data_IF_857368195024
#
_entry.id   IF_857368195024
#
_cell.length_a   1.000
_cell.length_b   1.000
_cell.length_c   1.000
_cell.angle_alpha   90.00
_cell.angle_beta   90.00
_cell.angle_gamma   90.00
#
_symmetry.space_group_name_H-M   'P 1'
#
loop_
_entity.id
_entity.type
_entity.pdbx_description
1 polymer ?
#
# COMPACT_ATOMS: atom_id res chain seq x y z
N UNK A 1 -32.40 7.31 -43.21
CA UNK A 1 -31.74 8.17 -42.17
C UNK A 1 -31.98 7.97 -40.61
N UNK A 2 -33.24 6.99 -39.91
CA UNK A 2 -33.35 7.19 -38.47
C UNK A 2 -32.69 6.07 -37.72
N UNK A 3 -32.41 4.62 -38.61
CA UNK A 3 -32.29 3.46 -38.32
C UNK A 3 -30.08 3.63 -37.83
N UNK A 4 -29.65 4.81 -38.86
CA UNK A 4 -28.53 4.88 -38.83
C UNK A 4 -28.10 5.74 -37.53
N UNK A 5 -29.04 6.72 -37.23
CA UNK A 5 -29.03 7.57 -35.54
C UNK A 5 -28.93 6.97 -34.62
N UNK A 6 -29.46 5.66 -34.17
CA UNK A 6 -30.12 4.67 -33.21
C UNK A 6 -28.88 3.93 -33.08
N UNK A 7 -28.13 3.38 -34.31
CA UNK A 7 -26.73 2.55 -34.35
C UNK A 7 -25.36 3.70 -33.62
N UNK A 8 -25.48 5.06 -33.76
CA UNK A 8 -24.33 6.12 -33.47
C UNK A 8 -24.99 6.52 -32.32
N UNK A 9 -25.51 6.15 -31.73
CA UNK A 9 -26.22 5.89 -30.00
C UNK A 9 -25.83 5.30 -29.39
N UNK A 10 -26.50 3.81 -29.89
CA UNK A 10 -25.56 2.69 -28.97
C UNK A 10 -23.88 2.54 -28.91
N UNK A 11 -23.60 3.00 -29.99
CA UNK A 11 -22.17 3.13 -30.10
C UNK A 11 -21.46 4.08 -28.81
N UNK A 12 -22.01 4.92 -28.59
CA UNK A 12 -21.60 6.12 -27.85
C UNK A 12 -21.91 5.46 -25.88
N UNK A 13 -22.73 4.17 -25.91
CA UNK A 13 -22.87 3.78 -24.79
C UNK A 13 -21.47 3.07 -24.32
N UNK A 14 -20.71 2.53 -25.35
CA UNK A 14 -19.70 1.93 -25.08
C UNK A 14 -18.43 1.99 -24.60
N UNK A 15 -18.45 3.71 -24.08
CA UNK A 15 -17.51 4.58 -23.52
C UNK A 15 -16.59 3.55 -22.42
N UNK A 16 -16.26 2.92 -22.25
CA UNK A 16 -15.31 2.11 -21.25
C UNK A 16 -16.30 2.29 -19.76
N UNK A 17 -16.95 0.53 -19.71
CA UNK A 17 -17.27 0.71 -18.17
C UNK A 17 -15.97 0.20 -17.55
N UNK A 18 -15.01 0.88 -16.87
CA UNK A 18 -13.84 0.77 -16.38
C UNK A 18 -14.52 0.05 -14.78
N UNK A 19 -14.41 -1.13 -14.77
CA UNK A 19 -14.73 -1.80 -13.49
C UNK A 19 -14.53 -0.78 -12.20
N UNK A 20 -15.47 -1.37 -11.09
CA UNK A 20 -15.09 -0.53 -9.83
C UNK A 20 -14.15 -1.21 -9.51
N UNK A 21 -13.48 -2.27 -9.54
CA UNK A 21 -11.96 -3.19 -8.93
C UNK A 21 -10.64 -2.12 -9.72
N UNK A 22 -11.14 -1.93 -10.82
CA UNK A 22 -9.90 -1.06 -11.61
C UNK A 22 -9.53 0.23 -10.78
N UNK A 23 -10.97 0.99 -10.53
CA UNK A 23 -10.61 2.52 -9.72
C UNK A 23 -10.10 2.03 -8.95
N UNK A 24 -10.71 1.20 -7.99
CA UNK A 24 -10.25 0.31 -6.64
C UNK A 24 -8.39 0.82 -6.80
N UNK A 25 -8.34 -0.33 -7.23
CA UNK A 25 -6.36 -0.58 -8.14
C UNK A 25 -5.89 0.77 -8.58
N UNK A 26 -6.39 1.55 -8.72
CA UNK A 26 -5.54 2.60 -9.19
C UNK A 26 -5.71 4.10 -8.01
N UNK A 27 -6.44 3.71 -7.22
CA UNK A 27 -6.56 4.85 -6.09
C UNK A 27 -5.11 4.03 -5.30
N UNK A 28 -5.53 2.75 -5.27
CA UNK A 28 -4.30 2.14 -4.00
C UNK A 28 -2.64 2.16 -4.79
N UNK A 29 -2.74 2.38 -6.24
CA UNK A 29 -1.27 2.60 -6.31
C UNK A 29 -1.05 4.01 -6.54
N UNK A 30 -1.59 5.15 -6.48
CA UNK A 30 -1.48 6.28 -6.22
C UNK A 30 -1.09 6.76 -4.73
N UNK A 31 -2.15 5.96 -3.66
CA UNK A 31 -1.85 6.19 -2.17
C UNK A 31 -0.56 5.45 -2.25
N UNK A 32 0.23 4.13 -2.75
CA UNK A 32 1.18 3.47 -2.47
C UNK A 32 2.47 4.78 -3.04
N UNK A 33 2.24 4.96 -3.89
CA UNK A 33 3.39 5.93 -4.53
C UNK A 33 3.83 7.10 -3.73
N UNK A 34 2.43 7.52 -3.30
CA UNK A 34 2.69 9.00 -1.91
C UNK A 34 3.19 8.55 -1.06
N UNK A 35 2.85 7.02 -0.43
CA UNK A 35 3.90 6.71 0.77
C UNK A 35 5.11 6.50 0.85
N UNK A 36 5.54 5.98 -0.40
CA UNK A 36 6.85 5.98 -0.56
C UNK A 36 7.75 7.35 -0.65
N UNK A 37 6.74 7.99 -1.54
CA UNK A 37 7.40 9.46 -1.64
C UNK A 37 7.49 10.25 -0.17
N UNK A 38 7.02 9.90 0.54
CA UNK A 38 6.89 10.48 1.83
C UNK A 38 8.00 9.55 2.44
N UNK A 39 7.87 8.63 2.96
CA UNK A 39 8.68 7.91 3.45
C UNK A 39 10.41 8.05 3.14
N UNK A 40 10.55 8.32 1.72
CA UNK A 40 11.67 9.17 0.74
C UNK A 40 12.05 10.09 1.44
N UNK A 41 10.73 11.37 1.39
CA UNK A 41 10.99 12.53 1.85
C UNK A 41 10.98 12.84 3.67
N UNK A 42 11.24 11.77 4.70
CA UNK A 42 10.84 11.72 5.57
C UNK A 42 9.79 12.60 6.38
N UNK A 43 8.44 12.88 5.41
CA UNK A 43 8.07 14.22 5.78
C UNK A 43 6.51 13.53 6.76
N UNK A 44 6.33 13.37 8.26
CA UNK A 44 5.48 12.93 8.83
C UNK A 44 4.41 13.35 8.57
N UNK A 45 4.42 14.66 8.75
CA UNK A 45 2.81 15.32 8.29
C UNK A 45 2.24 14.27 7.25
N UNK A 46 2.79 14.18 6.48
CA UNK A 46 2.07 14.00 4.87
C UNK A 46 2.33 12.21 5.55
N UNK A 47 3.02 11.66 5.93
CA UNK A 47 2.77 9.91 6.00
C UNK A 47 1.86 9.73 6.96
N UNK A 48 1.43 10.83 7.62
CA UNK A 48 0.29 10.28 8.68
C UNK A 48 -1.10 10.62 8.43
N UNK A 49 -1.06 11.63 6.98
CA UNK A 49 -2.00 11.65 6.06
C UNK A 49 -2.65 11.06 5.52
N UNK A 50 -1.18 9.75 5.26
CA UNK A 50 -1.65 8.73 4.58
C UNK A 50 -2.25 7.36 5.32
N UNK A 51 -2.06 7.90 6.49
CA UNK A 51 -1.91 6.13 7.62
C UNK A 51 -3.91 6.77 8.42
N UNK A 52 -4.90 5.73 8.47
CA UNK A 52 -5.55 6.06 9.31
C UNK A 52 -5.80 6.11 10.27
N UNK A 53 -5.85 6.96 11.03
CA UNK A 53 -6.25 7.10 12.66
C UNK A 53 -4.64 7.58 13.31
N UNK A 54 -3.99 7.76 12.38
CA UNK A 54 -2.68 8.22 12.76
C UNK A 54 -2.43 9.15 14.21
N UNK A 55 -3.10 9.59 13.74
CA UNK A 55 -3.07 10.70 15.57
C UNK A 55 -3.21 10.09 17.06
N UNK A 56 -3.73 8.55 17.28
CA UNK A 56 -3.41 7.60 18.17
C UNK A 56 -2.42 7.01 18.36
N UNK A 57 -2.08 6.81 17.21
CA UNK A 57 -0.74 5.93 16.88
C UNK A 57 0.43 7.04 16.73
N UNK A 58 0.85 7.65 17.54
CA UNK A 58 2.13 9.21 16.99
C UNK A 58 3.32 8.42 17.35
N UNK A 59 3.74 7.91 18.00
CA UNK A 59 4.60 7.04 18.41
C UNK A 59 5.24 5.91 17.15
N UNK A 60 4.39 5.31 16.99
CA UNK A 60 4.19 4.03 15.90
C UNK A 60 4.56 4.83 14.83
N UNK A 61 3.58 5.76 14.02
CA UNK A 61 3.93 6.50 12.61
C UNK A 61 5.26 6.78 12.42
N UNK A 62 5.84 7.78 13.32
CA UNK A 62 7.01 8.04 13.27
C UNK A 62 8.40 7.19 13.01
N UNK A 63 7.69 6.17 14.72
CA UNK A 63 9.28 5.15 14.26
C UNK A 63 8.98 4.48 13.33
N UNK A 64 7.78 4.21 12.56
CA UNK A 64 8.05 3.29 11.75
C UNK A 64 8.74 4.42 10.25
N UNK A 65 8.21 5.15 10.36
CA UNK A 65 8.92 6.10 9.40
C UNK A 65 9.78 6.81 9.33
N UNK A 66 10.72 6.90 10.46
CA UNK A 66 11.93 7.03 10.63
C UNK A 66 12.86 5.61 10.45
N UNK A 67 12.30 4.28 10.74
CA UNK A 67 13.11 2.97 10.17
C UNK A 67 13.25 3.32 8.71
N UNK A 68 11.87 3.59 7.85
CA UNK A 68 12.07 3.11 6.79
C UNK A 68 12.38 3.93 6.19
N UNK A 69 12.74 5.26 6.41
CA UNK A 69 13.40 6.77 5.69
C UNK A 69 15.11 6.23 6.15
N UNK A 70 15.28 5.61 7.11
CA UNK A 70 17.15 5.18 7.07
C UNK A 70 16.91 4.12 6.42
N UNK A 71 16.47 3.09 6.03
CA UNK A 71 16.94 2.24 5.22
C UNK A 71 16.00 2.21 3.63
N UNK A 72 15.74 3.12 3.22
CA UNK A 72 14.97 3.11 1.99
C UNK A 72 15.67 3.01 0.56
N UNK A 73 17.28 3.10 0.43
CA UNK A 73 18.10 2.64 -0.53
C UNK A 73 17.53 1.43 -0.57
N UNK A 74 18.32 0.93 0.68
CA UNK A 74 18.54 -0.70 0.48
C UNK A 74 16.97 -1.48 0.22
N UNK A 75 16.20 -1.03 0.96
CA UNK A 75 14.69 -1.80 0.55
C UNK A 75 14.54 -1.42 -0.65
N UNK A 76 14.50 -0.32 -1.25
CA UNK A 76 13.91 -0.10 -3.11
C UNK A 76 14.68 -0.61 -3.73
N UNK A 77 16.44 -0.84 -3.53
CA UNK A 77 17.58 -1.81 -4.53
C UNK A 77 17.15 -2.84 -4.68
N UNK A 78 16.60 -3.26 -3.50
CA UNK A 78 16.06 -5.42 -3.45
C UNK A 78 14.55 -5.18 -3.88
N UNK A 79 13.56 -4.63 -4.01
CA UNK A 79 12.32 -4.27 -4.42
C UNK A 79 11.62 -3.40 -5.20
N UNK A 80 12.59 -2.81 -6.10
CA UNK A 80 12.11 -1.77 -6.79
C UNK A 80 10.34 -1.21 -6.74
N UNK A 81 10.31 -0.32 -5.60
CA UNK A 81 9.07 -0.15 -4.86
C UNK A 81 7.79 0.03 -5.95
N UNK A 82 8.32 0.91 -7.12
CA UNK A 82 7.19 1.69 -7.83
C UNK A 82 6.64 0.42 -9.01
N UNK A 83 7.79 -0.77 -9.39
CA UNK A 83 7.19 -1.20 -10.37
C UNK A 83 6.56 -2.45 -10.09
N UNK A 84 7.01 -3.26 -9.04
CA UNK A 84 6.62 -4.36 -8.26
C UNK A 84 5.27 -4.29 -7.59
N UNK A 85 4.64 -3.42 -7.39
CA UNK A 85 3.39 -3.26 -7.10
C UNK A 85 2.11 -4.32 -7.54
N UNK A 86 2.46 -5.42 -6.72
CA UNK A 86 1.16 -6.25 -6.36
C UNK A 86 -0.21 -5.88 -5.38
N UNK A 87 -1.28 -6.14 -5.97
CA UNK A 87 -2.47 -5.90 -5.25
C UNK A 87 -2.99 -6.70 -5.04
N UNK A 88 -3.39 -7.41 -3.56
CA UNK A 88 -3.84 -8.70 -3.29
C UNK A 88 -5.26 -8.68 -2.64
N UNK A 89 -6.36 -9.39 -2.57
CA UNK A 89 -7.39 -9.42 -2.03
C UNK A 89 -6.95 -10.00 -0.69
N UNK A 90 -7.43 -9.41 0.40
CA UNK A 90 -7.64 -10.48 1.65
C UNK A 90 -9.10 -10.05 2.66
N UNK A 91 -9.33 -10.47 3.98
CA UNK A 91 -10.63 -9.80 4.77
C UNK A 91 -9.62 -9.61 5.89
N UNK A 92 -10.24 -8.72 6.59
CA UNK A 92 -10.16 -8.82 8.33
C UNK A 92 -9.91 -10.14 8.91
N UNK A 93 -9.06 -10.24 9.62
CA UNK A 93 -8.64 -11.74 10.56
C UNK A 93 -9.61 -11.61 11.90
N UNK A 94 -10.39 -10.62 12.28
CA UNK A 94 -11.54 -10.72 13.41
C UNK A 94 -13.01 -10.27 12.87
N UNK A 95 -13.48 -10.33 11.58
CA UNK A 95 -14.30 -10.55 10.83
C UNK A 95 -14.13 -10.47 9.74
N UNK A 96 -14.09 -11.62 8.93
CA UNK A 96 -13.52 -12.82 7.56
C UNK A 96 -14.77 -12.12 6.41
N UNK A 97 -16.02 -11.89 7.37
CA UNK A 97 -16.92 -10.82 5.72
C UNK A 97 -16.15 -9.47 5.30
N UNK A 98 -15.77 -8.64 6.07
CA UNK A 98 -15.05 -7.29 5.97
C UNK A 98 -13.22 -7.68 4.80
N UNK A 99 -14.15 -7.29 3.48
CA UNK A 99 -13.19 -7.21 2.28
C UNK A 99 -12.19 -6.62 2.70
N UNK A 100 -10.94 -6.85 2.02
CA UNK A 100 -9.82 -5.46 2.30
C UNK A 100 -8.62 -6.15 0.72
N UNK A 101 -8.03 -4.95 0.44
CA UNK A 101 -7.03 -5.24 -0.32
C UNK A 101 -5.16 -4.87 0.53
N UNK A 102 -4.37 -5.58 0.10
CA UNK A 102 -3.20 -5.23 0.39
C UNK A 102 -2.50 -4.82 -0.46
N UNK A 103 -0.83 -4.41 -0.08
CA UNK A 103 0.34 -4.58 -0.97
C UNK A 103 1.38 -4.81 0.19
N UNK A 104 2.31 -5.98 -0.12
CA UNK A 104 3.11 -6.40 0.91
C UNK A 104 4.33 -6.26 0.33
N UNK A 105 5.26 -5.99 0.45
CA UNK A 105 6.99 -6.34 0.62
C UNK A 105 7.49 -7.22 1.54
N UNK A 106 8.66 -7.73 0.72
CA UNK A 106 9.27 -8.69 2.10
C UNK A 106 10.64 -8.89 1.44
N UNK A 107 11.15 -8.28 2.24
CA UNK A 107 12.54 -7.32 2.21
C UNK A 107 13.69 -8.73 2.89
N UNK A 108 13.92 -9.99 1.89
CA UNK A 108 14.74 -11.04 2.35
C UNK A 108 16.10 -10.82 2.90
N UNK A 109 16.49 -10.89 4.40
CA UNK A 109 17.88 -11.01 4.92
C UNK A 109 18.70 -11.96 4.40
N UNK A 110 19.89 -11.64 3.22
CA UNK A 110 20.85 -12.13 3.01
C UNK A 110 21.45 -12.76 4.19
N UNK A 111 22.36 -14.04 3.96
CA UNK A 111 23.17 -14.90 5.35
C UNK A 111 23.14 -14.50 5.99
N UNK A 112 22.01 -14.81 6.87
CA UNK A 112 21.54 -15.52 8.49
C UNK A 112 21.33 -17.07 8.51
N UNK A 113 22.46 -17.94 8.56
CA UNK A 113 22.62 -19.03 8.57
C UNK A 113 21.61 -19.51 10.20
N UNK A 114 21.48 -18.66 10.82
CA UNK A 114 20.50 -19.31 12.31
C UNK A 114 19.47 -18.77 12.10
N UNK A 115 18.78 -18.20 11.20
CA UNK A 115 17.47 -17.42 11.23
C UNK A 115 17.65 -16.28 12.59
N UNK A 116 18.22 -15.77 12.83
CA UNK A 116 18.12 -14.72 14.16
C UNK A 116 18.04 -13.57 13.18
N UNK A 117 17.93 -12.79 12.09
CA UNK A 117 17.65 -12.13 11.75
C UNK A 117 16.17 -12.01 10.37
N UNK A 118 15.12 -11.75 10.81
CA UNK A 118 13.88 -11.75 10.41
C UNK A 118 13.90 -10.91 9.30
N UNK A 119 13.27 -11.50 8.01
CA UNK A 119 12.80 -10.74 6.65
C UNK A 119 11.90 -9.49 7.15
N UNK A 120 12.44 -8.14 6.58
CA UNK A 120 11.44 -7.24 7.07
C UNK A 120 10.57 -7.40 5.94
N UNK A 121 9.00 -7.00 6.82
CA UNK A 121 7.41 -7.46 6.58
C UNK A 121 6.89 -6.41 6.48
N UNK A 122 6.47 -5.79 5.14
CA UNK A 122 5.98 -4.11 5.39
C UNK A 122 4.38 -4.21 4.64
N UNK A 123 3.58 -3.95 5.03
CA UNK A 123 2.31 -4.92 4.86
C UNK A 123 1.43 -3.30 5.06
N UNK A 124 0.74 -2.68 3.13
CA UNK A 124 -0.12 -2.14 3.40
C UNK A 124 -1.61 -2.30 3.27
N UNK A 125 -2.33 -2.11 4.06
CA UNK A 125 -3.92 -2.76 3.86
C UNK A 125 -4.58 -1.15 3.75
N UNK A 126 -5.56 -1.56 2.66
CA UNK A 126 -6.72 -0.66 2.23
C UNK A 126 -7.82 -1.47 3.13
N UNK A 127 -8.73 -0.64 3.03
CA UNK A 127 -10.01 -0.82 3.65
C UNK A 127 -10.91 0.30 3.12
N UNK A 128 -12.10 0.03 2.17
CA UNK A 128 -13.10 1.17 1.24
C UNK A 128 -13.46 2.07 2.15
N UNK A 129 -14.28 1.49 3.17
CA UNK A 129 -14.86 2.11 3.98
C UNK A 129 -14.48 3.47 4.62
N UNK A 130 -13.05 3.39 4.42
CA UNK A 130 -12.18 4.56 5.14
C UNK A 130 -11.37 5.07 4.24
N UNK A 131 -11.82 4.83 2.77
CA UNK A 131 -11.25 5.76 1.76
C UNK A 131 -9.58 4.41 1.54
N UNK A 132 -9.41 4.11 0.03
CA UNK A 132 -8.43 4.07 -0.46
C UNK A 132 -7.11 5.01 -0.51
N UNK A 133 -7.30 5.86 -0.15
CA UNK A 133 -6.13 6.89 -0.31
C UNK A 133 -5.73 6.99 1.31
N UNK A 134 -6.35 6.33 2.41
CA UNK A 134 -5.93 5.78 3.62
C UNK A 134 -5.38 4.00 3.90
N UNK A 135 -3.92 3.74 4.79
CA UNK A 135 -3.57 2.85 4.93
C UNK A 135 -3.97 2.45 6.38
N UNK A 136 -4.77 1.35 6.43
CA UNK A 136 -6.01 0.88 7.30
C UNK A 136 -5.29 1.04 8.70
N UNK A 137 -3.70 0.41 8.65
CA UNK A 137 -3.67 -0.33 9.95
C UNK A 137 -2.24 0.69 9.94
N UNK A 138 -2.03 1.61 10.97
CA UNK A 138 -0.82 2.70 11.70
C UNK A 138 0.10 1.68 11.86
N UNK A 139 0.55 0.49 12.03
CA UNK A 139 1.86 -0.19 12.00
C UNK A 139 1.58 -1.38 10.80
N UNK A 140 2.51 -0.37 9.84
CA UNK A 140 2.59 -1.34 8.65
C UNK A 140 4.10 -2.51 8.84
N UNK A 141 4.88 -2.30 9.94
CA UNK A 141 6.17 -2.91 9.76
C UNK A 141 5.82 -4.51 10.57
N UNK A 142 5.91 -5.15 10.26
CA UNK A 142 5.27 -6.91 11.10
C UNK A 142 6.44 -6.72 11.59
N UNK A 143 7.78 -6.64 11.42
CA UNK A 143 9.29 -7.25 12.12
C UNK A 143 10.42 -6.44 11.96
N UNK A 144 10.42 -5.51 12.68
CA UNK A 144 11.36 -4.57 12.14
C UNK A 144 12.34 -4.24 13.06
N UNK A 145 11.75 -4.95 14.85
CA UNK A 145 12.88 -5.01 16.00
C UNK A 145 13.81 -6.08 15.73
N UNK A 146 15.27 -5.85 15.42
CA UNK A 146 16.35 -6.64 15.20
C UNK A 146 16.79 -7.13 13.73
N UNK A 147 15.87 -6.42 13.34
CA UNK A 147 16.14 -6.50 11.53
C UNK A 147 17.54 -5.16 11.32
N UNK A 148 17.58 -4.32 11.94
CA UNK A 148 19.03 -3.38 12.12
C UNK A 148 20.58 -3.83 12.92
N UNK A 149 19.87 -4.86 13.89
CA UNK A 149 20.90 -5.59 14.42
C UNK A 149 21.74 -6.35 13.67
N UNK A 150 23.22 -5.93 13.91
CA UNK A 150 24.28 -6.43 12.92
C UNK A 150 24.87 -8.35 13.74
#
# INVERSE_FOLDING_TARGET
MKLTIVYSILFLFCISCVSQDQKDKEQIKETVLKYWKTVRENNLQSYNSLIYDSENYPGVTASELFFLNKHYNEINSKKDLLKNLKIRDTADIFIPSVKMKYVQYIIVKENDPDNLKKDLIITLMFYKPNGLNKIYNPGVLENHIGWDKE
#
